data_IF_802642221360
#
_entry.id   IF_802642221360
#
_cell.length_a   1.000
_cell.length_b   1.000
_cell.length_c   1.000
_cell.angle_alpha   90.00
_cell.angle_beta   90.00
_cell.angle_gamma   90.00
#
_symmetry.space_group_name_H-M   'P 1'
#
loop_
_entity.id
_entity.type
_entity.pdbx_description
1 polymer ?
#
# COMPACT_ATOMS: atom_id res chain seq x y z
N UNK A 1 16.29 24.53 30.50
CA UNK A 1 14.95 24.63 30.30
C UNK A 1 13.28 24.02 29.84
N UNK A 2 13.75 22.46 30.74
CA UNK A 2 12.90 21.70 30.03
C UNK A 2 12.52 21.02 31.17
N UNK A 3 12.00 21.36 32.08
CA UNK A 3 11.22 20.93 33.44
C UNK A 3 9.57 21.54 33.47
N UNK A 4 9.38 22.82 33.15
CA UNK A 4 7.82 23.23 32.71
C UNK A 4 7.15 22.88 32.25
N UNK A 5 7.57 22.09 31.32
CA UNK A 5 6.68 21.32 30.41
C UNK A 5 5.39 20.02 30.78
N UNK A 6 6.78 19.41 31.39
CA UNK A 6 6.14 18.16 31.72
C UNK A 6 4.83 18.35 33.04
N UNK A 7 5.15 19.36 33.95
CA UNK A 7 4.05 19.68 34.72
C UNK A 7 2.75 19.74 34.43
N UNK A 8 2.40 20.81 33.54
CA UNK A 8 1.06 21.39 32.52
C UNK A 8 0.45 19.72 31.97
N UNK A 9 1.20 19.05 31.62
CA UNK A 9 0.61 17.41 30.94
C UNK A 9 -0.32 16.62 31.96
N UNK A 10 0.58 16.44 33.06
CA UNK A 10 0.27 15.48 34.14
C UNK A 10 -0.85 16.02 34.77
N UNK A 11 -1.03 17.41 35.04
CA UNK A 11 -2.33 18.22 35.47
C UNK A 11 -3.43 18.13 34.72
N UNK A 12 -3.43 17.88 33.22
CA UNK A 12 -4.57 18.36 32.43
C UNK A 12 -5.11 16.31 32.61
N UNK A 13 -4.41 15.44 32.38
CA UNK A 13 -4.67 14.00 32.81
C UNK A 13 -5.42 13.84 34.36
N UNK A 14 -5.01 14.29 35.25
CA UNK A 14 -5.27 14.15 36.48
C UNK A 14 -7.40 15.19 36.35
N UNK A 15 -7.18 16.13 36.03
CA UNK A 15 -8.51 16.41 35.39
C UNK A 15 -9.50 15.62 35.00
N UNK A 16 -8.99 14.79 33.69
CA UNK A 16 -9.99 14.25 32.95
C UNK A 16 -10.62 12.82 33.40
N UNK A 17 -9.21 12.36 34.20
CA UNK A 17 -9.28 11.19 35.04
C UNK A 17 -10.28 11.09 36.09
N UNK A 18 -10.36 12.30 37.37
CA UNK A 18 -11.62 12.84 38.42
C UNK A 18 -12.50 12.84 37.67
N UNK A 19 -13.01 13.40 36.29
CA UNK A 19 -14.63 13.72 35.20
C UNK A 19 -15.23 12.20 35.12
N UNK A 20 -14.24 11.16 34.97
CA UNK A 20 -14.97 10.04 34.62
C UNK A 20 -15.18 8.78 35.99
N UNK A 21 -14.24 9.21 36.92
CA UNK A 21 -14.73 8.28 38.06
C UNK A 21 -15.27 9.04 39.41
N UNK A 22 -15.85 9.95 39.42
CA UNK A 22 -16.65 10.64 40.14
C UNK A 22 -18.34 10.22 40.37
N UNK A 23 -18.64 9.24 39.44
CA UNK A 23 -19.96 8.53 39.87
C UNK A 23 -20.15 7.12 40.22
N UNK A 24 -19.05 6.52 40.68
CA UNK A 24 -18.81 5.07 40.91
C UNK A 24 -18.65 4.69 42.17
N UNK A 25 -18.73 4.44 43.28
CA UNK A 25 -18.16 3.67 43.77
C UNK A 25 -17.24 4.46 45.71
N UNK A 26 -17.19 4.60 46.37
CA UNK A 26 -16.50 4.62 47.66
C UNK A 26 -14.84 5.07 47.55
N UNK A 27 -14.49 6.06 47.85
CA UNK A 27 -13.57 7.03 47.93
C UNK A 27 -12.48 6.14 49.36
N UNK A 28 -12.39 5.28 49.44
CA UNK A 28 -11.63 4.37 50.40
C UNK A 28 -10.39 3.52 49.61
N UNK A 29 -10.93 3.00 48.20
CA UNK A 29 -10.01 2.27 47.46
C UNK A 29 -9.26 2.95 46.80
N UNK A 30 -9.75 3.92 46.69
CA UNK A 30 -8.74 4.63 45.27
C UNK A 30 -7.78 5.67 46.34
N UNK A 31 -8.11 6.19 47.50
CA UNK A 31 -6.69 6.38 48.36
C UNK A 31 -5.42 5.50 48.57
N UNK A 32 -6.04 4.17 49.15
CA UNK A 32 -5.32 2.87 49.10
C UNK A 32 -4.21 2.87 47.71
N UNK A 33 -5.14 2.80 46.89
CA UNK A 33 -3.77 2.31 45.33
C UNK A 33 -3.11 3.65 45.09
N UNK A 34 -3.30 5.19 46.01
CA UNK A 34 -2.27 5.74 45.61
C UNK A 34 -1.35 6.23 46.17
N UNK A 35 -1.78 5.74 47.70
CA UNK A 35 -0.35 5.56 48.69
C UNK A 35 0.48 4.33 48.54
N UNK A 36 0.01 3.66 47.81
CA UNK A 36 0.96 2.52 47.55
C UNK A 36 1.69 2.94 46.51
N UNK A 37 1.33 3.51 45.24
CA UNK A 37 1.17 4.04 44.48
C UNK A 37 3.00 5.14 44.72
N UNK A 38 2.99 5.96 45.87
CA UNK A 38 3.90 6.61 45.93
C UNK A 38 4.60 6.29 47.28
N UNK A 39 4.46 5.24 47.48
CA UNK A 39 5.51 4.24 48.44
C UNK A 39 6.62 3.74 47.74
N UNK A 40 5.72 3.09 46.66
CA UNK A 40 6.77 2.65 45.64
C UNK A 40 7.29 3.40 44.81
N UNK A 41 6.94 5.28 44.57
CA UNK A 41 7.86 5.96 44.06
C UNK A 41 9.51 6.46 44.98
N UNK A 42 9.58 6.25 46.24
CA UNK A 42 10.71 5.94 46.92
C UNK A 42 11.21 5.45 47.31
N UNK A 43 11.40 4.17 46.77
CA UNK A 43 12.13 3.59 46.57
C UNK A 43 12.97 3.21 44.85
N UNK A 44 12.43 3.60 44.04
CA UNK A 44 13.17 4.00 42.47
C UNK A 44 14.78 4.49 42.87
N UNK A 45 15.07 5.23 43.77
CA UNK A 45 16.51 5.89 43.60
C UNK A 45 17.68 5.41 43.59
N UNK A 46 17.64 4.19 44.78
CA UNK A 46 18.34 3.18 45.36
C UNK A 46 18.52 2.08 44.08
N UNK A 47 17.55 1.84 43.12
CA UNK A 47 17.54 0.64 42.02
C UNK A 47 18.11 0.62 40.83
N UNK A 48 18.46 2.47 40.84
CA UNK A 48 18.64 2.35 39.16
C UNK A 48 20.24 2.59 39.00
N UNK A 49 21.48 2.24 40.53
CA UNK A 49 22.30 2.17 40.43
C UNK A 49 23.05 0.65 40.31
N UNK A 50 21.83 -0.43 40.96
CA UNK A 50 22.47 -1.73 40.66
C UNK A 50 21.77 -2.56 39.40
N UNK A 51 21.10 -1.73 38.39
CA UNK A 51 20.30 -2.21 37.07
C UNK A 51 21.62 -2.04 35.94
N UNK A 52 22.75 -1.42 36.18
CA UNK A 52 24.19 -1.20 35.01
C UNK A 52 24.91 -2.15 35.35
N UNK A 53 24.88 -2.61 36.61
CA UNK A 53 26.30 -3.88 36.58
C UNK A 53 25.73 -5.19 36.26
N UNK A 54 24.49 -5.80 36.02
CA UNK A 54 23.79 -7.26 35.48
C UNK A 54 23.84 -7.09 33.98
N UNK A 55 24.08 -6.19 33.42
CA UNK A 55 23.25 -6.39 31.89
C UNK A 55 24.72 -6.75 30.93
N UNK A 56 26.01 -7.54 31.28
CA UNK A 56 26.80 -8.53 30.77
C UNK A 56 27.19 -9.50 30.60
N UNK A 57 25.71 -10.70 30.83
CA UNK A 57 25.85 -11.96 31.23
C UNK A 57 25.02 -12.86 30.56
N UNK A 58 24.25 -12.54 30.10
CA UNK A 58 23.07 -13.68 29.29
C UNK A 58 23.00 -13.48 27.79
N UNK A 59 24.27 -14.24 26.98
CA UNK A 59 23.41 -14.63 25.56
C UNK A 59 22.78 -15.85 25.98
N UNK A 60 21.59 -15.80 25.71
CA UNK A 60 20.61 -17.31 25.56
C UNK A 60 20.31 -17.34 23.96
N UNK A 61 21.28 -18.59 24.15
CA UNK A 61 21.02 -18.79 22.56
C UNK A 61 19.83 -19.69 22.19
N UNK A 62 19.38 -18.68 21.89
CA UNK A 62 17.58 -19.00 21.59
C UNK A 62 17.55 -19.97 20.01
N UNK A 63 18.29 -21.32 19.70
CA UNK A 63 17.96 -21.49 18.26
C UNK A 63 16.48 -21.69 18.39
N UNK A 64 15.64 -21.11 17.91
CA UNK A 64 14.48 -21.03 17.63
C UNK A 64 14.30 -20.97 16.07
N UNK A 65 14.04 -21.79 15.33
CA UNK A 65 14.20 -22.45 13.96
C UNK A 65 12.00 -21.77 13.64
N UNK A 66 12.06 -20.45 13.48
CA UNK A 66 10.93 -20.29 12.79
C UNK A 66 11.11 -19.25 11.32
N UNK A 67 11.46 -20.67 10.42
CA UNK A 67 11.34 -19.87 9.18
C UNK A 67 10.04 -19.83 8.65
N UNK A 68 9.47 -18.97 8.84
CA UNK A 68 8.54 -18.18 7.79
C UNK A 68 8.98 -16.54 8.03
N UNK A 69 9.87 -16.22 7.18
CA UNK A 69 10.03 -14.99 6.40
C UNK A 69 8.63 -14.76 5.40
N UNK A 70 7.97 -14.19 5.68
CA UNK A 70 6.94 -13.80 4.38
C UNK A 70 7.55 -13.36 3.23
N UNK A 71 7.94 -14.17 2.03
CA UNK A 71 8.08 -13.56 0.85
C UNK A 71 7.20 -12.13 0.65
N UNK A 72 7.37 -11.16 0.63
CA UNK A 72 6.36 -10.16 0.53
C UNK A 72 6.09 -10.02 -1.01
N UNK A 73 5.50 -9.76 -1.98
CA UNK A 73 4.63 -10.09 -2.82
C UNK A 73 5.79 -8.99 -3.62
N UNK A 74 6.10 -9.43 -4.27
CA UNK A 74 7.49 -8.42 -5.24
C UNK A 74 6.46 -7.59 -5.82
N UNK A 75 6.35 -6.20 -4.99
CA UNK A 75 6.27 -4.91 -6.46
C UNK A 75 6.87 -5.35 -7.03
N UNK A 76 7.11 -5.16 -8.91
CA UNK A 76 7.32 -5.38 -9.46
C UNK A 76 8.74 -4.12 -9.86
N UNK A 77 9.63 -4.09 -9.04
CA UNK A 77 10.89 -3.17 -9.24
C UNK A 77 11.75 -3.64 -10.16
N UNK A 78 11.92 -3.24 -11.42
CA UNK A 78 12.71 -3.86 -12.67
C UNK A 78 14.18 -3.64 -12.77
N UNK A 79 15.05 -2.73 -11.08
CA UNK A 79 16.12 -3.09 -10.78
C UNK A 79 16.26 -4.39 -10.19
N UNK A 80 15.41 -5.22 -10.17
CA UNK A 80 15.89 -5.98 -9.17
C UNK A 80 16.39 -7.83 -10.05
N UNK A 81 15.78 -7.59 -11.28
CA UNK A 81 15.48 -8.84 -12.72
C UNK A 81 16.68 -9.07 -13.24
N UNK A 82 18.01 -8.33 -12.83
CA UNK A 82 19.44 -8.63 -13.58
C UNK A 82 19.55 -10.20 -13.80
N UNK A 83 20.55 -10.16 -15.13
CA UNK A 83 20.89 -11.19 -15.51
C UNK A 83 21.79 -12.10 -14.53
N UNK A 84 22.35 -11.57 -13.41
CA UNK A 84 23.70 -11.92 -12.08
C UNK A 84 22.24 -12.53 -10.92
N UNK A 85 21.53 -11.77 -11.08
CA UNK A 85 20.32 -12.31 -10.08
C UNK A 85 19.86 -13.44 -10.27
N UNK A 86 19.27 -13.70 -11.76
CA UNK A 86 18.83 -14.97 -12.72
C UNK A 86 19.77 -16.08 -12.62
N UNK A 87 21.50 -16.02 -12.60
CA UNK A 87 22.33 -17.28 -12.87
C UNK A 87 22.10 -17.28 -11.53
N UNK A 88 22.57 -16.64 -10.17
CA UNK A 88 22.71 -17.01 -8.79
C UNK A 88 21.58 -17.87 -8.36
N UNK A 89 20.07 -17.68 -8.58
CA UNK A 89 18.79 -18.16 -8.20
C UNK A 89 19.00 -19.73 -9.27
N UNK A 90 19.06 -19.68 -10.53
CA UNK A 90 19.63 -20.66 -11.12
C UNK A 90 20.77 -21.75 -10.66
N UNK A 91 21.56 -21.30 -9.46
CA UNK A 91 22.65 -21.92 -9.19
C UNK A 91 22.06 -22.80 -8.12
N UNK A 92 21.42 -21.89 -7.18
CA UNK A 92 20.16 -22.31 -5.86
C UNK A 92 19.25 -23.34 -6.36
N UNK A 93 18.39 -23.22 -7.56
CA UNK A 93 17.46 -24.35 -8.15
C UNK A 93 18.44 -25.62 -8.33
N UNK A 94 19.75 -25.76 -9.19
CA UNK A 94 20.62 -26.97 -9.31
C UNK A 94 21.14 -27.48 -8.24
N UNK A 95 21.81 -27.00 -6.54
CA UNK A 95 21.59 -27.97 -5.94
C UNK A 95 20.46 -28.11 -5.04
N UNK A 96 19.29 -27.91 -4.89
CA UNK A 96 18.12 -28.01 -5.13
C UNK A 96 16.91 -28.07 -5.52
N UNK A 97 16.80 -29.11 -6.73
CA UNK A 97 16.31 -29.12 -7.86
C UNK A 97 14.64 -29.40 -7.55
N UNK A 98 14.22 -29.85 -6.17
CA UNK A 98 12.75 -30.30 -5.49
C UNK A 98 12.23 -29.13 -4.67
N UNK A 99 12.74 -27.90 -5.05
CA UNK A 99 12.43 -26.98 -4.00
C UNK A 99 11.46 -25.64 -4.75
N UNK A 100 10.05 -25.67 -4.62
CA UNK A 100 9.46 -25.05 -5.72
C UNK A 100 9.55 -23.63 -4.97
N UNK A 101 10.32 -23.41 -3.83
CA UNK A 101 10.19 -22.02 -3.54
C UNK A 101 11.26 -21.14 -4.55
N UNK A 102 12.33 -22.10 -4.86
CA UNK A 102 13.71 -21.69 -6.13
C UNK A 102 12.77 -21.32 -6.83
N UNK A 103 12.22 -22.09 -7.70
CA UNK A 103 11.41 -22.04 -9.15
C UNK A 103 10.54 -20.80 -8.97
N UNK A 104 9.54 -20.84 -7.66
CA UNK A 104 8.95 -19.49 -7.75
C UNK A 104 9.64 -18.11 -7.31
N UNK A 105 10.64 -17.81 -6.76
CA UNK A 105 11.83 -16.90 -6.98
C UNK A 105 12.20 -16.86 -7.83
N UNK A 106 12.86 -17.35 -9.00
CA UNK A 106 13.79 -17.37 -10.22
C UNK A 106 12.44 -16.96 -11.48
N UNK A 107 11.26 -17.39 -11.27
CA UNK A 107 10.00 -17.51 -12.34
C UNK A 107 9.67 -15.94 -11.85
N UNK A 108 9.64 -15.41 -10.83
CA UNK A 108 9.36 -13.35 -10.52
C UNK A 108 10.09 -13.00 -11.03
N UNK A 109 11.42 -13.03 -11.32
CA UNK A 109 12.79 -12.65 -11.48
C UNK A 109 12.30 -12.56 -12.96
N UNK A 110 12.46 -13.92 -13.31
CA UNK A 110 12.04 -13.36 -15.07
C UNK A 110 10.96 -12.40 -15.41
N UNK A 111 9.78 -12.74 -14.49
CA UNK A 111 8.47 -11.62 -14.79
C UNK A 111 8.93 -10.39 -14.53
N UNK A 112 9.91 -9.77 -13.88
CA UNK A 112 10.28 -8.59 -13.55
C UNK A 112 11.01 -8.09 -14.88
N UNK A 113 12.19 -9.08 -15.49
CA UNK A 113 12.66 -8.72 -16.49
C UNK A 113 11.79 -8.97 -18.19
N UNK A 114 10.57 -9.00 -17.98
CA UNK A 114 9.69 -9.06 -18.89
C UNK A 114 9.82 -10.60 -19.55
N UNK A 115 10.60 -11.41 -19.37
CA UNK A 115 10.67 -12.82 -19.90
C UNK A 115 9.79 -14.24 -19.21
N UNK A 116 8.91 -13.28 -19.99
CA UNK A 116 7.50 -14.07 -19.43
C UNK A 116 7.14 -15.48 -19.89
N UNK A 117 7.88 -16.38 -20.39
CA UNK A 117 7.57 -17.36 -21.28
C UNK A 117 8.92 -18.26 -19.88
N UNK A 118 9.97 -17.84 -19.71
CA UNK A 118 10.75 -18.47 -18.66
C UNK A 118 10.38 -18.38 -17.29
N UNK A 119 8.95 -17.72 -17.32
CA UNK A 119 8.80 -17.30 -15.75
C UNK A 119 7.35 -18.28 -15.54
N UNK A 120 6.20 -18.33 -17.09
CA UNK A 120 5.97 -19.67 -16.93
C UNK A 120 6.02 -20.75 -16.56
N UNK A 121 7.53 -21.07 -17.48
CA UNK A 121 8.05 -22.65 -17.05
C UNK A 121 8.28 -22.97 -15.47
N UNK A 122 8.76 -22.15 -14.77
CA UNK A 122 9.50 -21.74 -13.26
C UNK A 122 7.96 -21.90 -12.26
N UNK A 123 7.16 -20.87 -12.79
CA UNK A 123 6.13 -21.10 -12.00
C UNK A 123 5.08 -22.29 -12.12
N UNK A 124 5.09 -23.13 -13.31
CA UNK A 124 4.44 -24.11 -13.73
C UNK A 124 5.48 -25.53 -12.89
N UNK A 125 6.80 -25.72 -12.63
CA UNK A 125 7.61 -26.39 -12.03
C UNK A 125 7.54 -25.89 -10.43
N UNK A 126 7.19 -25.06 -10.06
CA UNK A 126 6.69 -24.79 -8.64
C UNK A 126 5.53 -25.55 -7.98
N UNK A 127 4.57 -25.07 -8.82
CA UNK A 127 3.31 -25.62 -8.90
C UNK A 127 2.93 -27.31 -8.77
N UNK A 128 3.61 -28.08 -9.92
CA UNK A 128 3.55 -29.18 -10.13
C UNK A 128 4.47 -29.98 -8.49
N UNK A 129 5.55 -29.06 -8.31
CA UNK A 129 6.22 -29.75 -7.31
C UNK A 129 5.43 -29.62 -5.79
N UNK A 130 5.02 -28.42 -5.58
CA UNK A 130 3.52 -28.01 -4.61
C UNK A 130 2.10 -28.15 -5.20
N UNK A 131 1.39 -28.71 -5.30
CA UNK A 131 0.01 -28.02 -5.61
C UNK A 131 -0.66 -26.95 -4.21
N UNK A 132 -0.26 -27.48 -3.42
CA UNK A 132 -0.58 -26.16 -2.30
C UNK A 132 0.16 -24.92 -2.40
N UNK A 133 1.01 -24.36 -3.33
CA UNK A 133 1.69 -23.49 -3.34
C UNK A 133 0.88 -22.30 -3.76
N UNK A 134 0.36 -21.42 -2.89
CA UNK A 134 -0.73 -20.62 -3.31
C UNK A 134 -0.35 -19.43 -4.80
N UNK A 135 0.82 -18.90 -3.80
CA UNK A 135 1.65 -18.01 -4.24
C UNK A 135 2.19 -18.27 -5.33
N UNK A 136 2.75 -19.51 -5.58
CA UNK A 136 3.30 -20.01 -7.21
C UNK A 136 2.28 -19.07 -7.82
N UNK A 137 0.75 -20.21 -7.97
CA UNK A 137 -0.34 -19.61 -8.23
C UNK A 137 -1.16 -18.23 -8.93
N UNK A 138 -0.96 -17.48 -7.71
CA UNK A 138 -1.05 -15.89 -7.87
C UNK A 138 0.21 -15.26 -8.51
N UNK A 139 1.17 -15.85 -9.05
CA UNK A 139 1.93 -15.17 -9.49
C UNK A 139 2.17 -15.58 -10.95
N UNK A 140 1.77 -16.77 -11.23
CA UNK A 140 1.89 -17.35 -12.67
C UNK A 140 0.36 -16.79 -13.26
N UNK A 141 -0.81 -16.33 -12.26
CA UNK A 141 -1.68 -15.30 -12.89
C UNK A 141 -1.55 -13.97 -12.96
N UNK A 142 -0.39 -13.81 -12.18
CA UNK A 142 -0.25 -12.07 -12.86
C UNK A 142 1.01 -12.12 -13.88
N UNK A 143 1.29 -13.09 -14.87
CA UNK A 143 2.34 -13.11 -15.71
C UNK A 143 0.92 -13.41 -17.14
N UNK A 144 0.23 -14.07 -16.49
CA UNK A 144 -0.93 -14.86 -17.53
C UNK A 144 -1.90 -13.42 -18.12
N UNK A 145 -2.07 -12.80 -16.95
CA UNK A 145 -2.86 -11.43 -17.05
C UNK A 145 -2.09 -10.24 -17.65
N UNK A 146 -0.33 -10.38 -17.75
CA UNK A 146 0.56 -9.49 -18.15
C UNK A 146 0.84 -9.90 -19.98
N UNK A 147 0.51 -11.14 -20.40
CA UNK A 147 0.48 -11.91 -22.00
C UNK A 147 -1.24 -11.73 -22.24
N UNK A 148 -1.96 -11.57 -21.75
CA UNK A 148 -3.40 -11.18 -22.11
C UNK A 148 -4.51 -12.12 -21.99
N UNK A 149 -3.45 -13.46 -21.12
CA UNK A 149 -4.10 -14.50 -21.32
C UNK A 149 -5.36 -14.52 -19.88
N UNK A 150 -6.30 -14.14 -19.65
CA UNK A 150 -6.79 -13.72 -18.81
C UNK A 150 -8.15 -14.45 -18.24
N UNK A 151 -8.03 -15.66 -19.06
CA UNK A 151 -8.89 -17.26 -18.63
C UNK A 151 -8.09 -17.62 -17.57
N UNK A 152 -6.86 -17.78 -18.12
CA UNK A 152 -5.74 -18.84 -17.46
C UNK A 152 -5.56 -17.93 -15.64
N UNK A 153 -5.56 -16.84 -16.34
CA UNK A 153 -5.01 -15.24 -14.96
C UNK A 153 -6.26 -16.16 -13.81
N UNK A 154 -7.32 -15.68 -14.46
CA UNK A 154 -8.36 -16.03 -14.03
C UNK A 154 -8.82 -17.90 -12.90
N UNK A 155 -8.50 -18.82 -13.22
CA UNK A 155 -7.97 -19.80 -13.10
C UNK A 155 -7.40 -19.70 -11.96
N UNK A 156 -5.82 -19.46 -12.20
CA UNK A 156 -4.56 -19.44 -11.54
C UNK A 156 -4.92 -18.69 -9.82
N UNK A 157 -5.76 -17.22 -9.99
CA UNK A 157 -5.79 -16.58 -8.94
C UNK A 157 -7.16 -17.45 -7.74
N UNK A 158 -8.27 -18.02 -8.75
CA UNK A 158 -9.29 -18.66 -8.32
C UNK A 158 -8.39 -20.13 -7.15
N UNK A 159 -7.61 -20.92 -7.95
CA UNK A 159 -6.61 -21.84 -7.01
C UNK A 159 -5.96 -21.32 -6.33
N UNK A 160 -5.08 -20.28 -6.11
CA UNK A 160 -4.72 -19.49 -5.21
C UNK A 160 -5.62 -19.42 -3.98
N UNK A 161 -6.44 -18.42 -4.01
CA UNK A 161 -7.80 -18.12 -3.43
C UNK A 161 -8.39 -19.56 -2.30
N UNK A 162 -8.73 -20.43 -3.18
CA UNK A 162 -9.30 -21.84 -3.29
C UNK A 162 -8.54 -22.40 -1.77
N UNK A 163 -7.31 -22.41 -1.90
CA UNK A 163 -5.95 -23.08 -1.41
C UNK A 163 -5.83 -22.00 0.02
N UNK A 164 -5.60 -20.65 -0.10
CA UNK A 164 -5.70 -19.54 1.01
C UNK A 164 -6.41 -18.81 0.84
N UNK A 165 -8.00 -18.72 1.23
CA UNK A 165 -9.18 -17.82 1.12
C UNK A 165 -8.26 -16.48 1.67
N UNK A 166 -7.16 -16.55 2.59
CA UNK A 166 -6.81 -15.52 3.40
C UNK A 166 -5.59 -14.36 2.76
N UNK A 167 -5.65 -15.03 1.35
CA UNK A 167 -4.30 -14.52 0.78
C UNK A 167 -4.96 -12.78 0.01
N UNK A 168 -4.62 -12.05 0.70
CA UNK A 168 -5.37 -10.61 0.38
C UNK A 168 -4.52 -10.09 -1.55
N UNK A 169 -3.27 -10.49 -1.80
CA UNK A 169 -2.61 -10.43 -3.28
C UNK A 169 -3.31 -11.06 -4.01
N UNK A 170 -3.70 -12.33 -4.04
CA UNK A 170 -4.65 -12.92 -4.86
C UNK A 170 -6.19 -12.31 -5.18
N UNK A 171 -6.64 -11.88 -4.10
CA UNK A 171 -7.60 -10.82 -4.24
C UNK A 171 -7.50 -9.71 -4.81
N UNK A 172 -6.46 -9.09 -4.96
CA UNK A 172 -6.04 -7.33 -5.43
C UNK A 172 -6.17 -8.03 -6.70
N UNK A 173 -5.12 -9.02 -7.09
CA UNK A 173 -4.62 -9.83 -8.47
C UNK A 173 -5.85 -9.79 -9.20
N UNK A 174 -6.98 -10.76 -8.75
CA UNK A 174 -7.96 -11.32 -9.31
C UNK A 174 -8.97 -9.80 -9.55
N UNK A 175 -9.48 -9.06 -8.45
CA UNK A 175 -9.66 -7.68 -8.94
C UNK A 175 -9.29 -6.86 -9.91
N UNK A 176 -7.91 -6.34 -10.01
CA UNK A 176 -7.32 -6.39 -11.24
C UNK A 176 -7.91 -6.61 -12.74
N UNK A 177 -7.70 -7.86 -12.50
CA UNK A 177 -8.54 -8.64 -13.90
C UNK A 177 -9.63 -8.40 -14.02
N UNK A 178 -10.55 -8.33 -13.37
CA UNK A 178 -11.91 -8.10 -13.19
C UNK A 178 -12.10 -6.76 -13.71
N UNK A 179 -11.87 -5.61 -12.96
CA UNK A 179 -12.13 -4.36 -13.46
C UNK A 179 -11.76 -4.40 -14.64
N UNK A 180 -9.90 -4.80 -14.85
CA UNK A 180 -10.19 -4.91 -16.81
C UNK A 180 -10.79 -5.51 -18.04
N UNK A 181 -11.35 -6.29 -17.49
CA UNK A 181 -12.24 -7.02 -17.88
C UNK A 181 -13.62 -6.06 -18.26
N UNK A 182 -13.99 -5.48 -17.30
CA UNK A 182 -15.48 -4.56 -16.96
C UNK A 182 -16.21 -5.34 -16.10
N UNK A 183 -15.76 -5.85 -15.38
CA UNK A 183 -16.65 -6.90 -14.51
C UNK A 183 -16.63 -6.21 -13.31
N UNK A 184 -17.13 -4.81 -12.99
CA UNK A 184 -16.94 -3.93 -11.51
C UNK A 184 -17.27 -4.31 -10.50
N UNK A 185 -18.43 -5.28 -10.68
CA UNK A 185 -19.20 -5.73 -9.34
C UNK A 185 -18.00 -6.58 -8.34
N UNK A 186 -17.50 -7.83 -9.47
CA UNK A 186 -16.46 -9.01 -8.97
C UNK A 186 -15.43 -8.07 -8.73
N UNK A 187 -14.98 -7.08 -9.30
CA UNK A 187 -13.45 -6.23 -8.80
C UNK A 187 -14.02 -5.37 -7.67
N UNK A 188 -15.21 -4.71 -7.15
CA UNK A 188 -15.47 -4.75 -6.04
C UNK A 188 -15.37 -5.35 -4.77
N UNK A 189 -15.73 -6.39 -5.55
CA UNK A 189 -16.31 -7.55 -4.27
C UNK A 189 -14.81 -8.15 -3.57
N UNK A 190 -14.17 -8.16 -4.87
CA UNK A 190 -12.36 -8.71 -4.11
C UNK A 190 -11.22 -7.68 -3.33
N UNK A 191 -11.63 -6.50 -4.29
CA UNK A 191 -10.80 -5.09 -2.95
C UNK A 191 -11.62 -5.17 -1.64
N UNK A 192 -12.84 -5.35 -1.91
CA UNK A 192 -13.51 -5.41 -0.10
C UNK A 192 -12.77 -6.60 0.58
N UNK A 193 -12.46 -7.69 0.08
CA UNK A 193 -12.32 -9.13 0.68
C UNK A 193 -10.55 -8.44 1.19
N UNK A 194 -10.08 -7.70 0.02
CA UNK A 194 -8.66 -7.65 0.63
C UNK A 194 -8.46 -6.74 1.58
N UNK A 195 -9.04 -5.33 1.55
CA UNK A 195 -9.36 -4.89 2.65
C UNK A 195 -9.75 -4.96 4.11
N UNK A 196 -10.96 -5.82 4.27
CA UNK A 196 -11.44 -6.84 4.94
C UNK A 196 -10.18 -7.66 5.55
N UNK A 197 -9.00 -8.31 5.09
CA UNK A 197 -7.99 -8.93 5.13
C UNK A 197 -7.18 -7.81 5.64
N UNK A 198 -7.18 -6.47 5.76
CA UNK A 198 -6.53 -5.70 6.57
C UNK A 198 -4.86 -5.45 5.50
N UNK A 199 -5.16 -5.71 4.76
CA UNK A 199 -4.08 -5.26 3.20
C UNK A 199 -3.47 -4.14 3.85
N UNK A 200 -2.05 -4.11 3.47
CA UNK A 200 -1.22 -3.03 3.56
C UNK A 200 -0.71 -2.39 1.95
N UNK A 201 -1.23 -3.10 1.01
CA UNK A 201 -1.14 -2.76 -0.51
C UNK A 201 -1.94 -1.26 -0.93
N UNK A 202 -1.36 -1.08 -1.13
CA UNK A 202 -2.15 0.34 -1.34
C UNK A 202 -2.87 0.52 -2.62
N UNK A 203 -2.80 -0.40 -3.43
CA UNK A 203 -3.32 -0.97 -4.92
C UNK A 203 -4.75 -1.11 -4.61
N UNK A 204 -5.32 -2.44 -3.09
CA UNK A 204 -6.25 -2.43 -2.94
C UNK A 204 -7.91 -1.27 -2.95
N UNK A 205 -6.88 -0.36 -2.23
CA UNK A 205 -7.97 0.97 -1.93
C UNK A 205 -7.59 1.94 -2.91
N UNK A 206 -6.18 2.44 -3.57
CA UNK A 206 -6.59 2.76 -5.18
C UNK A 206 -7.51 2.48 -5.99
N UNK A 207 -8.10 1.66 -6.05
CA UNK A 207 -8.33 0.60 -7.64
C UNK A 207 -9.93 0.58 -6.75
N UNK A 208 -10.22 0.50 -5.86
CA UNK A 208 -11.28 0.76 -5.27
C UNK A 208 -12.07 2.25 -5.17
N UNK A 209 -11.14 2.73 -5.03
CA UNK A 209 -11.19 4.15 -5.20
C UNK A 209 -11.71 4.92 -6.39
N UNK A 210 -11.23 4.24 -7.74
CA UNK A 210 -11.22 4.13 -9.42
C UNK A 210 -13.02 3.71 -9.31
N UNK A 211 -13.02 2.95 -8.61
CA UNK A 211 -14.83 1.83 -8.90
C UNK A 211 -15.25 3.11 -8.40
N UNK A 212 -15.26 3.37 -7.25
CA UNK A 212 -16.17 4.40 -6.63
C UNK A 212 -16.80 5.71 -6.87
N UNK A 213 -15.57 6.48 -7.57
CA UNK A 213 -15.38 7.46 -8.65
C UNK A 213 -16.10 7.20 -9.98
N UNK A 214 -16.17 6.01 -10.55
CA UNK A 214 -16.72 5.57 -11.75
C UNK A 214 -18.37 6.01 -11.31
N UNK A 215 -18.95 5.72 -9.98
CA UNK A 215 -19.68 5.44 -9.59
C UNK A 215 -20.70 6.30 -9.03
N UNK A 216 -19.81 8.06 -9.22
CA UNK A 216 -20.23 9.13 -8.74
C UNK A 216 -19.78 9.25 -6.89
N UNK A 217 -19.37 8.13 -6.29
CA UNK A 217 -19.08 8.32 -5.08
C UNK A 217 -17.88 8.80 -4.29
N UNK A 218 -18.14 9.98 -4.90
CA UNK A 218 -16.26 10.83 -4.58
C UNK A 218 -16.09 10.90 -3.37
N UNK A 219 -16.91 11.32 -2.34
CA UNK A 219 -16.57 11.18 -1.20
C UNK A 219 -15.91 10.31 -0.53
N UNK A 220 -16.51 9.22 -0.80
CA UNK A 220 -16.01 7.54 -0.29
C UNK A 220 -14.48 7.11 -0.95
N UNK A 221 -14.54 7.71 -2.61
CA UNK A 221 -13.01 7.51 -3.48
C UNK A 221 -12.33 8.48 -2.87
N UNK A 222 -12.67 9.46 -2.11
CA UNK A 222 -11.92 10.59 -1.39
C UNK A 222 -10.59 9.91 -0.09
N UNK A 223 -11.81 9.29 0.92
CA UNK A 223 -11.43 8.00 1.72
C UNK A 223 -10.58 7.04 1.32
N UNK A 224 -11.01 6.52 0.49
CA UNK A 224 -9.64 5.14 -0.41
C UNK A 224 -8.99 5.64 -0.60
N UNK A 225 -8.96 6.87 -1.18
CA UNK A 225 -7.19 7.21 -2.27
C UNK A 225 -6.65 7.85 -1.04
N UNK A 226 -7.03 8.54 0.09
CA UNK A 226 -6.33 8.97 1.29
C UNK A 226 -6.20 7.61 1.83
N UNK A 227 -6.36 6.56 2.39
CA UNK A 227 -5.89 5.62 2.46
C UNK A 227 -4.65 4.45 1.67
N UNK A 228 -4.53 4.73 0.22
CA UNK A 228 -3.84 4.77 -0.70
C UNK A 228 -2.50 5.59 -0.66
N UNK A 229 -2.77 6.86 -0.06
CA UNK A 229 -1.59 7.49 -0.41
C UNK A 229 -0.96 7.39 1.37
N UNK A 230 -1.80 7.23 2.71
CA UNK A 230 -1.34 6.77 3.52
C UNK A 230 -0.29 5.91 3.53
N UNK A 231 -0.21 4.79 2.47
CA UNK A 231 0.08 3.26 2.39
C UNK A 231 1.28 3.73 2.00
N UNK A 232 1.73 4.44 0.73
CA UNK A 232 2.11 4.60 -0.23
C UNK A 232 2.09 6.54 -0.72
N UNK A 233 3.08 7.27 0.32
CA UNK A 233 3.09 8.62 -0.29
C UNK A 233 3.83 9.13 -1.50
N UNK A 234 4.42 8.02 -1.96
CA UNK A 234 5.29 8.59 -2.96
C UNK A 234 4.78 7.85 -3.86
N UNK A 235 3.55 7.68 -4.27
CA UNK A 235 2.53 7.14 -5.60
C UNK A 235 1.87 8.29 -6.28
N UNK A 236 2.13 9.00 -7.38
CA UNK A 236 1.14 9.74 -8.08
C UNK A 236 0.32 9.59 -8.08
N UNK A 237 -0.49 8.68 -8.43
CA UNK A 237 -1.88 7.88 -9.20
C UNK A 237 -3.19 8.11 -8.32
N UNK A 238 -2.68 7.86 -6.81
CA UNK A 238 -3.68 8.26 -5.60
C UNK A 238 -3.95 9.46 -5.48
N UNK A 239 -2.73 10.66 -5.49
CA UNK A 239 -3.52 11.73 -5.52
C UNK A 239 -4.02 12.51 -6.52
N UNK A 240 -3.75 11.97 -7.77
CA UNK A 240 -4.14 12.65 -9.26
C UNK A 240 -6.00 11.82 -9.12
N UNK A 241 -5.93 10.70 -8.62
CA UNK A 241 -7.13 10.09 -8.48
C UNK A 241 -7.91 10.94 -7.39
N UNK A 242 -7.46 11.45 -6.73
CA UNK A 242 -8.29 12.22 -5.10
C UNK A 242 -8.08 13.52 -5.82
N UNK A 243 -7.55 14.14 -6.54
CA UNK A 243 -7.53 15.42 -6.82
C UNK A 243 -9.01 15.55 -7.64
N UNK A 244 -9.38 14.63 -8.63
CA UNK A 244 -10.75 14.10 -9.78
C UNK A 244 -11.99 14.04 -8.89
N UNK A 245 -11.56 13.85 -7.76
CA UNK A 245 -13.21 13.67 -6.92
C UNK A 245 -12.93 14.56 -6.44
N UNK A 246 -12.23 15.39 -6.10
CA UNK A 246 -12.38 16.92 -5.20
C UNK A 246 -12.98 17.84 -6.28
N UNK A 247 -12.05 17.84 -7.79
CA UNK A 247 -12.72 18.77 -8.75
C UNK A 247 -14.11 18.38 -8.95
N UNK A 248 -14.64 17.42 -9.24
CA UNK A 248 -16.28 16.93 -9.30
C UNK A 248 -17.19 17.20 -7.89
N UNK A 249 -16.63 17.74 -7.02
CA UNK A 249 -17.29 18.05 -5.65
C UNK A 249 -16.67 19.94 -5.41
N UNK A 250 -16.41 20.34 -6.71
CA UNK A 250 -16.08 21.78 -6.41
C UNK A 250 -14.74 22.14 -5.82
N UNK A 251 -14.25 21.46 -5.12
CA UNK A 251 -13.24 21.54 -3.89
C UNK A 251 -12.11 21.93 -4.86
N UNK A 252 -11.56 22.86 -5.89
CA UNK A 252 -10.36 23.44 -6.77
C UNK A 252 -9.22 23.12 -5.57
N UNK A 253 -9.37 23.79 -4.78
CA UNK A 253 -8.30 23.93 -3.39
C UNK A 253 -7.49 22.76 -3.54
N UNK A 254 -8.25 21.67 -2.58
CA UNK A 254 -7.46 20.62 -2.85
C UNK A 254 -7.20 19.63 -4.12
N UNK A 255 -7.97 19.96 -4.86
CA UNK A 255 -7.74 19.39 -6.25
C UNK A 255 -6.76 20.14 -6.58
N UNK A 256 -6.22 21.09 -6.63
CA UNK A 256 -5.20 21.89 -7.23
C UNK A 256 -3.49 21.09 -6.37
N UNK A 257 -3.64 21.55 -4.73
CA UNK A 257 -2.97 21.01 -4.02
C UNK A 257 -2.41 19.43 -4.32
N UNK A 258 -3.53 18.54 -4.48
CA UNK A 258 -3.26 16.91 -5.22
C UNK A 258 -2.61 16.89 -6.54
N UNK A 259 -3.16 17.54 -7.61
CA UNK A 259 -2.31 17.45 -9.01
C UNK A 259 -0.44 17.95 -8.74
N UNK A 260 -0.70 19.23 -8.15
CA UNK A 260 0.81 19.62 -7.72
C UNK A 260 1.21 18.30 -7.28
N UNK A 261 1.04 17.76 -5.81
CA UNK A 261 1.99 16.41 -5.56
C UNK A 261 2.15 15.57 -6.78
N UNK A 262 1.30 15.20 -7.40
CA UNK A 262 1.20 14.34 -8.73
C UNK A 262 2.67 14.71 -9.39
N UNK A 263 2.42 15.97 -9.97
CA UNK A 263 3.24 16.14 -10.70
C UNK A 263 4.83 16.37 -9.57
N UNK A 264 4.74 16.68 -8.70
CA UNK A 264 5.97 16.99 -8.35
C UNK A 264 6.91 15.03 -8.14
N UNK A 265 5.81 14.51 -7.42
CA UNK A 265 6.10 12.49 -7.40
C UNK A 265 6.72 12.44 -9.10
N UNK A 266 6.38 12.45 -10.01
CA UNK A 266 6.34 12.32 -11.45
C UNK A 266 5.61 13.45 -12.56
N UNK A 267 6.59 13.93 -13.12
CA UNK A 267 6.65 14.80 -13.77
C UNK A 267 6.19 14.61 -15.67
N UNK A 268 6.06 13.23 -15.84
CA UNK A 268 6.15 12.74 -17.17
C UNK A 268 4.74 12.47 -17.29
N UNK A 269 3.46 12.34 -16.21
CA UNK A 269 2.15 12.06 -16.12
C UNK A 269 1.39 13.19 -16.71
N UNK A 270 1.28 13.13 -17.85
CA UNK A 270 0.41 13.99 -18.68
C UNK A 270 -0.86 14.54 -18.08
N UNK A 271 -1.75 13.43 -17.75
CA UNK A 271 -3.05 13.62 -17.23
C UNK A 271 -2.63 14.28 -16.01
N UNK A 272 -1.91 14.41 -15.11
CA UNK A 272 -1.41 15.51 -13.81
C UNK A 272 -1.46 16.95 -14.54
N UNK A 273 -0.83 16.76 -14.88
CA UNK A 273 -0.84 18.54 -16.08
C UNK A 273 -2.12 18.71 -16.24
N UNK A 274 -2.64 18.03 -17.48
CA UNK A 274 -3.66 18.29 -17.90
C UNK A 274 -5.13 19.00 -16.98
N UNK A 275 -5.07 18.00 -15.54
CA UNK A 275 -5.87 18.35 -14.64
C UNK A 275 -5.69 19.43 -13.45
N UNK A 276 -4.09 19.78 -13.08
CA UNK A 276 -3.73 21.22 -12.78
C UNK A 276 -4.32 22.38 -14.07
N UNK A 277 -3.96 21.98 -15.25
CA UNK A 277 -4.27 23.02 -16.25
C UNK A 277 -5.95 23.20 -16.24
N UNK A 278 -6.98 22.05 -15.91
CA UNK A 278 -8.68 23.14 -15.54
C UNK A 278 -8.46 23.43 -14.30
N UNK A 279 -7.64 23.73 -13.42
CA UNK A 279 -7.84 24.35 -11.78
C UNK A 279 -7.38 25.58 -12.80
N UNK A 280 -6.53 25.97 -13.23
CA UNK A 280 -5.47 27.37 -13.86
C UNK A 280 -6.93 27.76 -15.11
N UNK A 281 -8.09 27.38 -15.48
CA UNK A 281 -8.08 27.53 -16.36
C UNK A 281 -10.10 28.12 -15.62
N UNK A 282 -10.23 27.16 -14.51
CA UNK A 282 -11.57 27.58 -13.70
C UNK A 282 -10.87 28.75 -13.08
N UNK A 283 -10.00 28.92 -12.65
CA UNK A 283 -9.32 30.74 -11.77
C UNK A 283 -9.24 31.29 -12.87
N UNK A 284 -9.65 31.40 -14.15
CA UNK A 284 -9.20 32.13 -15.05
C UNK A 284 -8.28 32.58 -15.34
N UNK A 285 -7.15 31.81 -15.31
CA UNK A 285 -5.72 32.08 -15.54
C UNK A 285 -5.68 31.49 -16.38
N UNK A 286 -6.03 31.69 -17.63
CA UNK A 286 -5.74 31.67 -18.94
C UNK A 286 -4.27 30.74 -19.50
N UNK A 287 -3.07 31.75 -19.52
CA UNK A 287 -1.61 32.03 -19.16
C UNK A 287 -1.25 30.70 -18.87
N UNK A 288 -1.72 30.20 -17.20
CA UNK A 288 -1.21 29.35 -16.58
C UNK A 288 -1.40 28.26 -16.75
N UNK A 289 -3.27 28.03 -17.50
CA UNK A 289 -3.84 26.69 -17.96
C UNK A 289 -3.31 26.40 -19.26
N UNK A 290 -3.31 27.74 -20.21
CA UNK A 290 -2.00 27.14 -21.90
C UNK A 290 -1.17 26.63 -21.54
N UNK A 291 -0.22 26.67 -20.50
CA UNK A 291 1.23 26.24 -20.35
C UNK A 291 1.32 25.32 -19.67
N UNK A 292 0.25 24.35 -18.99
CA UNK A 292 0.08 23.34 -18.54
C UNK A 292 -0.64 22.39 -19.11
N UNK A 293 -1.32 22.70 -19.84
CA UNK A 293 -2.27 21.52 -21.10
C UNK A 293 -0.97 21.84 -22.42
N UNK A 294 -0.15 22.66 -22.42
CA UNK A 294 0.95 22.16 -23.46
C UNK A 294 1.77 21.53 -23.16
N UNK A 295 2.04 21.38 -21.99
CA UNK A 295 2.82 20.29 -21.28
C UNK A 295 2.70 18.76 -21.23
N UNK A 296 1.40 18.90 -21.01
CA UNK A 296 0.18 17.74 -20.95
C UNK A 296 0.48 17.08 -22.24
N UNK A 297 0.15 17.59 -23.53
CA UNK A 297 0.05 17.74 -25.13
C UNK A 297 1.43 17.26 -25.62
N UNK A 298 2.77 17.78 -25.01
CA UNK A 298 3.91 17.54 -25.02
C UNK A 298 4.30 16.18 -24.60
N UNK A 299 3.37 15.72 -23.21
CA UNK A 299 4.15 14.14 -22.69
C UNK A 299 3.65 12.79 -23.78
N UNK A 300 2.15 13.26 -23.73
CA UNK A 300 0.92 12.46 -24.83
C UNK A 300 0.50 13.49 -25.80
N UNK A 301 1.03 13.47 -26.64
CA UNK A 301 0.20 13.77 -28.32
C UNK A 301 -1.19 13.54 -28.16
N UNK A 302 -1.18 12.61 -27.98
CA UNK A 302 -2.56 11.97 -28.20
C UNK A 302 -3.67 11.93 -26.97
N UNK A 303 -3.38 12.95 -26.23
CA UNK A 303 -4.01 12.91 -24.88
C UNK A 303 -5.05 13.57 -24.94
N UNK A 304 -6.46 13.72 -25.22
CA UNK A 304 -7.64 13.97 -25.62
C UNK A 304 -7.65 15.73 -24.68
N UNK A 305 -7.88 15.44 -23.15
CA UNK A 305 -8.12 16.20 -22.44
C UNK A 305 -7.14 17.86 -22.89
N UNK A 306 -5.77 17.92 -23.30
CA UNK A 306 -4.75 18.57 -22.94
C UNK A 306 -5.18 19.24 -24.21
N UNK A 307 -5.66 18.60 -25.43
CA UNK A 307 -5.63 19.05 -26.53
C UNK A 307 -6.55 19.93 -26.73
N UNK A 308 -7.41 19.75 -25.79
CA UNK A 308 -8.89 20.32 -26.12
C UNK A 308 -8.68 21.72 -25.18
N UNK A 309 -8.40 21.10 -24.02
CA UNK A 309 -7.89 22.52 -22.98
C UNK A 309 -7.45 23.54 -23.57
N UNK A 310 -6.50 22.91 -24.62
CA UNK A 310 -5.49 24.06 -24.84
C UNK A 310 -5.85 24.70 -26.27
N UNK A 311 -7.06 24.24 -26.88
CA UNK A 311 -8.06 24.85 -27.64
C UNK A 311 -8.62 25.86 -27.24
N UNK A 312 -9.13 25.62 -25.77
CA UNK A 312 -10.46 26.45 -25.06
C UNK A 312 -9.65 27.87 -24.57
N UNK A 313 -8.23 27.77 -24.52
CA UNK A 313 -7.58 28.67 -23.41
C UNK A 313 -6.55 29.59 -24.35
N UNK A 314 -6.62 29.40 -25.31
CA UNK A 314 -6.11 30.15 -26.67
C UNK A 314 -6.73 31.46 -27.02
#
# INVERSE_FOLDING_TARGET
>A
MNVRRGRKFVSAFFSVVNRIYAGRASGARAMRLIAVMEAKRRDTSKARFLLLAALSAVTITMSGCSTTSPIDTIAIDKTQGTDENISSLTDVIRRNPSDPEGYNVRGSAYGRSGNYRNALDDFNRAVQLNPSFFQAYANRALIHRSMGNLAEAANDYNRALKINPRYDVAYIGRGNLYRQAGRTNEAMNDFNRAINLQTTDPRAYHNRGLIKQLNNQHPQAIEDFSAAISLAPNSPEPYNGRGISYVALNDDDNAFADFNRAIELDQKIAESWSNQALIYERRGDTKRAAKSYARAAQLDPKYSPAIAGLARVR
#
